data_IF_312267414701
#
_entry.id   IF_312267414701
#
_cell.length_a   1.000
_cell.length_b   1.000
_cell.length_c   1.000
_cell.angle_alpha   90.00
_cell.angle_beta   90.00
_cell.angle_gamma   90.00
#
_symmetry.space_group_name_H-M   'P 1'
#
loop_
_entity.id
_entity.type
_entity.pdbx_description
1 polymer ?
#
# COMPACT_ATOMS: atom_id res chain seq x y z
N UNK A 1 -21.54 -17.76 0.39
CA UNK A 1 -21.08 -16.54 1.50
C UNK A 1 -19.72 -17.00 2.30
N UNK A 2 -18.80 -15.36 2.11
CA UNK A 2 -17.93 -15.42 2.78
C UNK A 2 -17.52 -15.53 4.06
N UNK A 3 -17.26 -16.50 5.01
CA UNK A 3 -17.28 -16.45 6.49
C UNK A 3 -15.93 -15.95 7.07
N UNK A 4 -15.99 -14.31 6.85
CA UNK A 4 -15.06 -13.38 7.63
C UNK A 4 -14.42 -14.12 8.49
N UNK A 5 -13.29 -14.73 8.79
CA UNK A 5 -12.85 -15.04 9.90
C UNK A 5 -12.16 -13.84 10.73
N UNK A 6 -12.38 -13.80 11.85
CA UNK A 6 -12.25 -12.87 12.85
C UNK A 6 -11.05 -12.11 12.32
N UNK A 7 -9.66 -12.80 11.96
CA UNK A 7 -8.38 -12.36 11.40
C UNK A 7 -8.40 -11.47 9.77
N UNK A 8 -9.31 -11.90 8.96
CA UNK A 8 -9.41 -10.89 7.91
C UNK A 8 -10.04 -9.61 7.79
N UNK A 9 -11.31 -9.55 8.83
CA UNK A 9 -11.91 -8.64 8.86
C UNK A 9 -11.03 -7.55 9.95
N UNK A 10 -10.26 -7.79 10.89
CA UNK A 10 -9.32 -7.05 11.67
C UNK A 10 -8.14 -6.85 10.71
N UNK A 11 -7.37 -7.53 9.34
CA UNK A 11 -6.60 -6.99 8.58
C UNK A 11 -7.06 -5.76 7.59
N UNK A 12 -8.65 -6.50 7.16
CA UNK A 12 -8.68 -5.08 6.30
C UNK A 12 -8.85 -3.76 6.70
N UNK A 13 -9.14 -3.79 8.24
CA UNK A 13 -9.59 -2.65 9.16
C UNK A 13 -8.23 -2.34 9.31
N UNK A 14 -6.97 -2.82 9.89
CA UNK A 14 -5.65 -2.24 10.21
C UNK A 14 -5.14 -1.49 8.35
N UNK A 15 -5.24 -2.43 8.17
CA UNK A 15 -4.68 -2.01 6.14
C UNK A 15 -5.51 -0.68 5.76
N UNK A 16 -7.33 -0.65 5.71
CA UNK A 16 -7.72 0.75 5.55
C UNK A 16 -7.74 1.81 6.38
N UNK A 17 -7.03 1.53 7.47
CA UNK A 17 -6.41 2.79 8.73
C UNK A 17 -5.44 3.12 8.10
N UNK A 18 -4.59 2.61 7.87
CA UNK A 18 -2.99 2.80 7.18
C UNK A 18 -2.97 3.70 6.24
N UNK A 19 -3.92 3.12 5.36
CA UNK A 19 -4.02 3.71 3.97
C UNK A 19 -4.64 5.10 4.15
N UNK A 20 -5.61 5.61 4.86
CA UNK A 20 -6.40 6.16 5.40
C UNK A 20 -5.45 7.05 5.99
N UNK A 21 -4.52 7.23 7.23
CA UNK A 21 -4.09 7.69 7.51
C UNK A 21 -2.13 8.12 6.84
N UNK A 22 -2.05 7.43 5.70
CA UNK A 22 -0.83 7.73 4.52
C UNK A 22 -1.30 8.98 4.01
N UNK A 23 -3.09 8.31 3.53
CA UNK A 23 -3.55 9.28 2.36
C UNK A 23 -3.74 10.60 2.93
N UNK A 24 -4.45 11.15 4.17
CA UNK A 24 -4.55 12.11 5.03
C UNK A 24 -3.22 12.81 5.11
N UNK A 25 -1.97 12.18 5.58
CA UNK A 25 -0.70 12.63 5.87
C UNK A 25 0.12 13.01 4.32
N UNK A 26 -0.42 12.43 3.32
CA UNK A 26 -0.08 13.89 1.92
C UNK A 26 -1.18 14.30 1.73
N UNK A 27 -2.53 14.54 1.43
CA UNK A 27 -3.28 15.81 1.59
C UNK A 27 -2.48 16.92 2.58
N UNK A 28 -2.41 16.18 3.75
CA UNK A 28 -2.32 17.62 4.38
C UNK A 28 -0.63 18.18 4.20
N UNK A 29 -0.14 17.00 3.78
CA UNK A 29 1.45 17.66 3.22
C UNK A 29 1.16 18.26 2.18
N UNK A 30 1.06 18.39 1.25
CA UNK A 30 0.27 18.90 -0.26
C UNK A 30 -0.57 20.31 0.12
N UNK A 31 -1.36 20.59 0.98
CA UNK A 31 -1.52 21.76 1.24
C UNK A 31 -1.17 22.32 2.07
N UNK A 32 0.29 22.22 2.94
CA UNK A 32 1.41 23.26 3.28
C UNK A 32 1.98 23.42 2.62
N UNK A 33 2.27 22.68 1.34
CA UNK A 33 3.26 23.03 0.37
C UNK A 33 5.07 22.35 1.10
N UNK A 34 4.79 21.42 1.90
CA UNK A 34 6.35 20.90 2.49
C UNK A 34 6.03 19.04 2.86
N UNK A 35 6.62 18.27 2.78
CA UNK A 35 7.01 16.99 3.61
C UNK A 35 5.51 16.10 2.77
N UNK A 36 5.53 16.36 1.38
CA UNK A 36 5.14 15.39 0.95
C UNK A 36 5.56 14.17 0.51
N UNK A 37 7.07 14.40 0.10
CA UNK A 37 7.48 13.16 -0.59
C UNK A 37 7.67 11.96 0.52
N UNK A 38 7.31 12.46 1.77
CA UNK A 38 7.99 11.17 3.44
C UNK A 38 7.10 10.74 2.98
N UNK A 39 5.38 11.35 3.03
CA UNK A 39 4.25 10.51 2.89
C UNK A 39 4.22 9.30 1.86
N UNK A 40 4.67 10.17 0.60
CA UNK A 40 4.28 9.18 -0.86
C UNK A 40 5.04 7.76 -0.63
N UNK A 41 6.78 8.32 0.04
CA UNK A 41 7.45 7.34 0.36
C UNK A 41 6.99 6.01 1.33
N UNK A 42 6.29 6.29 2.18
CA UNK A 42 6.21 5.61 3.65
C UNK A 42 4.45 4.66 2.61
N UNK A 43 3.67 5.66 1.43
CA UNK A 43 3.13 4.76 1.00
C UNK A 43 3.50 3.58 -0.03
N UNK A 44 4.90 4.25 -0.61
CA UNK A 44 5.08 3.25 -1.23
C UNK A 44 5.83 2.47 -1.18
N UNK A 45 6.46 2.32 0.19
CA UNK A 45 7.28 1.11 1.31
C UNK A 45 6.33 0.31 2.02
N UNK A 46 5.20 0.29 1.99
CA UNK A 46 4.01 -0.21 2.42
C UNK A 46 3.12 -1.31 1.06
N UNK A 47 3.33 -0.50 0.37
CA UNK A 47 2.96 -1.48 -1.20
C UNK A 47 4.11 -2.39 -1.49
N UNK A 48 5.10 -1.89 -1.85
CA UNK A 48 6.25 -3.16 -1.81
C UNK A 48 6.18 -3.90 -0.72
N UNK A 49 6.27 -3.79 0.55
CA UNK A 49 6.39 -5.14 1.38
C UNK A 49 4.96 -5.74 1.18
N UNK A 50 3.66 -5.57 0.61
CA UNK A 50 2.54 -6.00 0.70
C UNK A 50 2.82 -6.82 -0.84
N UNK A 51 3.24 -6.21 -1.72
CA UNK A 51 4.01 -7.35 -2.46
C UNK A 51 4.28 -8.35 -2.45
N UNK A 52 5.51 -8.22 -1.44
CA UNK A 52 6.28 -9.21 -1.40
C UNK A 52 5.68 -10.29 -0.36
N UNK A 53 4.79 -9.72 0.37
CA UNK A 53 3.72 -10.80 1.32
C UNK A 53 3.22 -11.41 0.38
N UNK A 54 2.61 -11.34 -0.57
CA UNK A 54 1.53 -11.63 -2.23
C UNK A 54 2.13 -12.58 -2.53
N UNK A 55 3.70 -12.64 -2.90
CA UNK A 55 4.44 -13.59 -3.20
C UNK A 55 4.83 -14.63 -2.73
N UNK A 56 4.97 -14.03 -1.47
CA UNK A 56 5.57 -15.58 -0.22
C UNK A 56 4.51 -16.26 0.08
N UNK A 57 2.99 -15.80 -0.09
CA UNK A 57 1.77 -16.32 0.30
C UNK A 57 1.24 -16.48 -1.23
N UNK A 58 1.59 -17.03 -2.03
CA UNK A 58 0.81 -17.56 -3.43
C UNK A 58 1.12 -18.85 -3.33
N UNK A 59 1.43 -19.83 -2.95
CA UNK A 59 1.53 -21.06 -2.00
C UNK A 59 -0.50 -21.55 -2.06
N UNK A 60 -0.37 -20.62 -0.86
CA UNK A 60 -2.14 -20.72 0.11
C UNK A 60 -2.80 -20.15 -0.28
N UNK A 61 -2.22 -18.88 -1.55
CA UNK A 61 -3.94 -18.17 -2.56
C UNK A 61 -3.77 -18.60 -3.78
N UNK A 62 -3.11 -19.42 -4.30
CA UNK A 62 -3.06 -19.76 -5.35
C UNK A 62 -1.91 -18.58 -6.79
N UNK A 63 -1.57 -18.97 -7.53
CA UNK A 63 -0.66 -17.69 -8.46
C UNK A 63 -1.72 -16.94 -8.96
N UNK A 64 -2.77 -17.16 -9.12
CA UNK A 64 -3.86 -15.84 -9.97
C UNK A 64 -4.55 -14.75 -8.93
N UNK A 65 -5.02 -15.08 -7.90
CA UNK A 65 -4.88 -13.85 -6.83
C UNK A 65 -3.62 -13.56 -6.49
N UNK A 66 -2.32 -13.89 -6.05
CA UNK A 66 -1.28 -13.67 -5.69
C UNK A 66 -0.64 -12.96 -6.99
N UNK A 67 -0.92 -12.97 -8.20
CA UNK A 67 -0.33 -12.29 -9.33
C UNK A 67 -1.15 -10.82 -9.68
N UNK A 68 -2.35 -10.71 -8.91
CA UNK A 68 -3.08 -10.23 -9.33
C UNK A 68 -2.83 -8.74 -8.31
N UNK A 69 -2.67 -9.68 -7.09
CA UNK A 69 -2.55 -8.58 -6.01
C UNK A 69 -0.92 -7.91 -6.03
N UNK A 70 0.07 -8.71 -6.16
CA UNK A 70 1.34 -8.52 -6.62
C UNK A 70 1.68 -7.36 -8.10
N UNK A 71 1.03 -7.18 -8.90
CA UNK A 71 0.52 -6.53 -10.09
C UNK A 71 0.02 -4.85 -9.28
N UNK A 72 -1.49 -4.99 -8.48
CA UNK A 72 -1.47 -3.94 -7.84
C UNK A 72 -0.43 -3.36 -6.91
N UNK A 73 -0.21 -3.94 -5.74
CA UNK A 73 0.73 -3.25 -5.15
C UNK A 73 1.78 -3.23 -5.14
N UNK A 74 2.76 -3.82 -6.21
CA UNK A 74 3.82 -3.29 -6.89
C UNK A 74 4.25 -2.00 -7.99
N UNK A 75 2.87 -2.57 -8.89
CA UNK A 75 2.56 -1.21 -9.52
C UNK A 75 2.48 -0.10 -8.78
N UNK A 76 1.73 -0.22 -7.92
CA UNK A 76 1.68 1.54 -6.99
C UNK A 76 2.64 1.87 -6.36
N UNK A 77 3.79 0.83 -5.83
CA UNK A 77 5.05 0.67 -4.91
C UNK A 77 5.94 1.44 -6.18
N UNK A 78 5.90 1.06 -7.41
CA UNK A 78 6.69 1.62 -8.30
C UNK A 78 6.40 3.17 -8.65
N UNK A 79 5.01 3.42 -8.64
CA UNK A 79 4.35 4.32 -9.37
C UNK A 79 4.62 5.63 -7.79
N UNK A 80 4.63 5.34 -6.73
CA UNK A 80 4.92 6.22 -5.18
C UNK A 80 6.11 6.55 -5.37
N UNK A 81 6.82 5.36 -5.68
CA UNK A 81 8.22 5.71 -5.57
C UNK A 81 9.08 6.96 -6.73
N UNK A 82 8.27 6.62 -7.91
CA UNK A 82 8.05 7.66 -8.76
C UNK A 82 8.24 9.25 -8.62
N UNK A 83 6.51 9.31 -8.11
CA UNK A 83 6.45 10.41 -7.75
C UNK A 83 7.14 10.89 -6.42
N UNK A 84 7.75 9.82 -5.44
CA UNK A 84 8.00 10.90 -4.79
C UNK A 84 9.87 11.43 -5.05
N UNK A 85 10.51 10.30 -5.90
CA UNK A 85 11.62 10.96 -6.66
C UNK A 85 11.46 12.12 -7.35
N UNK A 86 10.48 12.85 -8.04
CA UNK A 86 9.83 14.05 -8.79
C UNK A 86 9.38 14.91 -7.58
N UNK A 87 9.21 14.55 -6.38
CA UNK A 87 8.87 15.59 -5.29
C UNK A 87 9.92 16.46 -4.63
N UNK A 88 10.21 17.90 -4.95
CA UNK A 88 11.02 18.15 -4.22
C UNK A 88 10.95 18.76 -2.77
N UNK A 89 11.96 18.72 -1.90
CA UNK A 89 11.61 18.96 -0.70
C UNK A 89 11.25 20.21 -0.17
#
# INVERSE_FOLDING_TARGET
GVESRPGSRLLVRTTGVRDLAIGVGTLRALTRGRGARTWVQAGAACDAVDAVVLVGASGELGVGPALAGVTVAGGAAVIGAKIAADLDE
#
